data_IF_981530467926
#
_entry.id   IF_981530467926
#
_cell.length_a   1.000
_cell.length_b   1.000
_cell.length_c   1.000
_cell.angle_alpha   90.00
_cell.angle_beta   90.00
_cell.angle_gamma   90.00
#
_symmetry.space_group_name_H-M   'P 1'
#
loop_
_entity.id
_entity.type
_entity.pdbx_description
1 polymer ?
#
# COMPACT_ATOMS: atom_id res chain seq x y z
N UNK A 1 3.75 8.58 7.97
CA UNK A 1 2.00 8.95 7.89
C UNK A 1 1.38 7.24 9.11
N UNK A 2 0.93 7.46 9.51
CA UNK A 2 -0.20 6.88 10.51
C UNK A 2 -1.39 5.80 9.63
N UNK A 3 -1.43 4.22 9.78
CA UNK A 3 -2.41 3.44 9.28
C UNK A 3 -3.02 3.29 10.00
N UNK A 4 -4.43 3.85 9.68
CA UNK A 4 -5.72 4.20 9.80
C UNK A 4 -7.10 3.04 9.82
N UNK A 5 -6.92 2.29 8.84
CA UNK A 5 -7.62 1.40 8.34
C UNK A 5 -6.69 0.64 7.40
N UNK A 6 -6.90 -1.01 7.66
CA UNK A 6 -6.62 -1.67 6.41
C UNK A 6 -8.18 -2.30 6.35
N UNK A 7 -7.92 -2.75 4.67
CA UNK A 7 -9.38 -3.97 4.29
C UNK A 7 -8.68 -4.45 3.47
N UNK A 8 -8.79 -5.90 3.11
CA UNK A 8 -8.66 -6.67 2.30
C UNK A 8 -9.49 -7.29 1.23
N UNK A 9 -9.14 -8.00 0.45
CA UNK A 9 -10.34 -9.34 -0.14
C UNK A 9 -10.67 -9.87 0.76
N UNK A 10 -11.98 -10.38 0.12
CA UNK A 10 -12.67 -11.30 1.36
C UNK A 10 -11.90 -12.86 1.26
N UNK A 11 -11.25 -12.94 0.04
CA UNK A 11 -10.30 -14.11 -0.13
C UNK A 11 -8.99 -14.47 0.31
N UNK A 12 -8.43 -13.22 0.84
CA UNK A 12 -6.69 -13.18 1.66
C UNK A 12 -7.02 -14.54 2.37
N UNK A 13 -6.20 -15.58 2.32
CA UNK A 13 -5.64 -16.30 3.72
C UNK A 13 -5.39 -15.57 4.48
N UNK A 14 -5.71 -16.33 6.07
CA UNK A 14 -5.44 -15.34 7.14
C UNK A 14 -4.04 -15.27 7.48
N UNK A 15 -2.95 -16.36 6.96
CA UNK A 15 -1.71 -16.32 6.78
C UNK A 15 -1.21 -15.64 5.79
N UNK A 16 -1.51 -14.89 4.87
CA UNK A 16 -1.29 -13.80 3.92
C UNK A 16 -1.37 -12.35 4.75
N UNK A 17 -2.45 -12.29 5.56
CA UNK A 17 -3.05 -10.99 5.98
C UNK A 17 -1.89 -10.21 6.91
N UNK A 18 -1.17 -11.64 8.06
CA UNK A 18 0.30 -10.85 8.71
C UNK A 18 1.57 -10.62 7.74
N UNK A 19 1.11 -10.67 6.58
CA UNK A 19 2.50 -10.80 5.37
C UNK A 19 1.99 -9.42 4.55
N UNK A 20 0.97 -9.61 3.93
CA UNK A 20 0.23 -7.74 4.15
C UNK A 20 0.50 -6.81 5.13
N UNK A 21 0.46 -6.82 5.98
CA UNK A 21 0.75 -5.96 7.08
C UNK A 21 2.41 -5.56 7.06
N UNK A 22 2.93 -6.37 7.01
CA UNK A 22 4.44 -6.74 6.85
C UNK A 22 4.32 -5.94 5.35
N UNK A 23 4.40 -5.93 4.38
CA UNK A 23 4.59 -5.14 3.43
C UNK A 23 4.17 -3.77 3.50
N UNK A 24 3.52 -3.43 3.70
CA UNK A 24 2.74 -2.13 4.13
C UNK A 24 3.77 -1.36 4.84
N UNK A 25 4.35 -1.98 5.96
CA UNK A 25 4.72 -1.24 6.94
C UNK A 25 6.05 -0.93 6.50
N UNK A 26 6.57 -1.80 5.77
CA UNK A 26 7.89 -2.03 5.07
C UNK A 26 8.28 -0.67 4.35
N UNK A 27 7.16 -0.80 3.31
CA UNK A 27 6.73 0.48 2.10
C UNK A 27 6.63 1.55 2.92
N UNK A 28 5.77 2.08 3.43
CA UNK A 28 5.80 2.95 4.86
C UNK A 28 7.45 3.66 5.11
N UNK A 29 7.84 2.44 5.62
CA UNK A 29 9.13 2.85 6.66
C UNK A 29 9.82 3.12 5.14
N UNK A 30 10.46 2.85 4.27
CA UNK A 30 11.39 2.77 3.42
C UNK A 30 11.32 3.79 2.16
N UNK A 31 9.73 4.30 2.21
CA UNK A 31 9.26 5.60 1.24
C UNK A 31 8.81 6.48 1.64
N UNK A 32 9.01 7.01 3.67
CA UNK A 32 8.41 7.99 4.25
C UNK A 32 9.03 9.40 3.90
N UNK A 33 10.15 9.30 3.59
CA UNK A 33 10.75 10.86 3.01
C UNK A 33 10.02 10.90 1.67
N UNK A 34 10.19 10.79 0.88
CA UNK A 34 9.26 10.27 -0.63
C UNK A 34 7.89 10.93 -0.33
N UNK A 35 7.31 9.84 0.40
CA UNK A 35 6.01 10.37 0.33
C UNK A 35 5.46 11.30 0.83
N UNK A 36 5.97 11.87 2.00
CA UNK A 36 5.59 13.45 2.45
C UNK A 36 6.34 14.59 1.81
N UNK A 37 6.79 14.67 0.68
CA UNK A 37 7.47 15.53 -0.26
C UNK A 37 6.39 15.64 -1.58
N UNK A 38 6.19 14.29 -1.73
CA UNK A 38 4.42 13.95 -2.54
C UNK A 38 3.80 15.17 -3.10
N UNK A 39 3.86 15.81 -4.42
CA UNK A 39 2.67 16.83 -4.52
C UNK A 39 1.27 15.95 -4.17
N UNK A 40 0.09 16.93 -3.95
CA UNK A 40 -1.07 16.50 -3.77
C UNK A 40 -1.13 16.07 -5.08
N UNK A 41 -2.69 14.73 -4.75
CA UNK A 41 -3.59 14.30 -5.71
C UNK A 41 -2.48 13.73 -6.88
N UNK A 42 -1.28 13.37 -6.73
CA UNK A 42 -0.43 12.01 -7.45
C UNK A 42 0.02 11.19 -6.71
N UNK A 43 0.31 9.92 -7.11
CA UNK A 43 0.47 8.73 -6.93
C UNK A 43 1.75 8.01 -7.34
N UNK A 44 2.42 7.37 -6.23
CA UNK A 44 3.52 6.98 -6.91
C UNK A 44 3.66 5.03 -6.64
N UNK A 45 3.80 4.34 -8.10
CA UNK A 45 3.62 3.07 -7.70
C UNK A 45 5.44 2.15 -7.84
N UNK A 46 5.25 1.16 -6.81
CA UNK A 46 6.34 0.37 -6.18
C UNK A 46 6.09 -0.90 -6.86
N UNK A 47 7.56 -1.57 -7.21
CA UNK A 47 7.11 -3.45 -7.26
C UNK A 47 7.92 -3.58 -6.52
N UNK A 48 8.33 -5.17 -5.64
CA UNK A 48 9.02 -5.06 -4.89
C UNK A 48 8.75 -6.48 -4.64
N UNK A 49 10.00 -7.82 -4.23
CA UNK A 49 9.97 -8.58 -4.09
C UNK A 49 10.23 -9.32 -2.93
N UNK A 50 9.42 -10.12 -2.20
CA UNK A 50 9.83 -10.38 -0.25
C UNK A 50 9.90 -12.00 -0.37
N UNK A 51 11.04 -12.04 0.06
CA UNK A 51 11.13 -13.68 0.31
C UNK A 51 10.90 -13.89 1.68
N UNK A 52 9.98 -15.10 2.00
CA UNK A 52 9.98 -15.47 3.26
C UNK A 52 9.09 -16.87 3.14
N UNK A 53 9.42 -17.68 4.47
CA UNK A 53 8.92 -18.80 4.54
C UNK A 53 9.29 -19.71 3.10
N UNK A 54 10.39 -19.62 2.23
CA UNK A 54 10.78 -20.27 1.93
C UNK A 54 10.00 -19.79 -0.16
N UNK A 55 9.10 -18.84 0.34
CA UNK A 55 8.54 -19.02 -0.76
C UNK A 55 8.88 -17.12 -1.47
N UNK A 56 8.82 -16.75 -2.62
CA UNK A 56 8.73 -15.54 -3.03
C UNK A 56 7.39 -14.65 -3.34
N UNK A 57 7.17 -13.49 -2.99
CA UNK A 57 6.29 -13.25 -2.97
C UNK A 57 6.49 -11.15 -4.05
N UNK A 58 5.62 -11.36 -5.22
CA UNK A 58 5.79 -9.86 -5.99
C UNK A 58 4.54 -9.58 -5.58
N UNK A 59 4.85 -8.10 -4.94
CA UNK A 59 4.13 -7.23 -4.21
C UNK A 59 4.26 -5.79 -5.12
N UNK A 60 3.30 -5.40 -5.67
CA UNK A 60 2.86 -4.06 -6.47
C UNK A 60 2.15 -3.25 -5.24
N UNK A 61 2.74 -1.62 -4.86
CA UNK A 61 1.83 -1.05 -4.14
C UNK A 61 1.80 0.09 -4.78
N UNK A 62 0.85 0.83 -4.65
CA UNK A 62 0.55 2.14 -4.81
C UNK A 62 0.03 3.17 -4.00
N UNK A 63 0.88 3.67 -3.77
CA UNK A 63 0.37 4.95 -3.34
C UNK A 63 -0.25 6.02 -3.85
N UNK A 64 -1.59 6.76 -2.84
CA UNK A 64 -2.05 7.77 -3.66
C UNK A 64 -1.97 8.84 -2.65
N UNK A 65 -1.67 10.34 -3.12
CA UNK A 65 -1.43 11.47 -2.08
C UNK A 65 -2.47 11.82 -1.79
N UNK A 66 -3.43 12.16 -0.89
CA UNK A 66 -4.68 13.35 -0.86
C UNK A 66 -4.19 14.61 -1.72
N UNK A 67 -5.26 14.77 -1.70
CA UNK A 67 -5.50 16.04 -2.53
C UNK A 67 -5.43 16.12 -3.89
N UNK A 68 -5.81 17.15 -4.63
CA UNK A 68 -5.52 17.01 -6.16
C UNK A 68 -7.23 17.79 -6.56
N UNK A 69 -7.13 18.83 -6.68
CA UNK A 69 -8.15 19.71 -7.14
C UNK A 69 -9.92 19.71 -6.75
N UNK A 70 -10.71 19.53 -7.66
CA UNK A 70 -11.89 19.81 -7.01
C UNK A 70 -12.71 18.52 -7.47
N UNK A 71 -12.33 17.86 -8.40
CA UNK A 71 -12.60 16.90 -9.42
C UNK A 71 -11.94 15.36 -9.45
N UNK A 72 -10.85 15.64 -8.84
CA UNK A 72 -9.58 14.24 -9.24
C UNK A 72 -8.89 13.96 -7.64
N UNK A 73 -9.07 14.58 -6.91
CA UNK A 73 -8.67 14.33 -5.44
C UNK A 73 -8.76 13.30 -4.22
N UNK A 74 -8.07 12.67 -4.54
CA UNK A 74 -8.13 11.17 -3.08
C UNK A 74 -8.35 11.91 -2.42
N UNK A 75 -9.59 11.20 -1.64
CA UNK A 75 -9.93 11.88 0.30
C UNK A 75 -9.34 11.60 1.11
N UNK A 76 -8.26 10.65 0.60
CA UNK A 76 -7.06 10.49 2.28
C UNK A 76 -6.11 9.97 1.57
N UNK A 77 -4.49 9.53 2.26
CA UNK A 77 -3.71 9.35 1.84
C UNK A 77 -3.96 7.46 2.05
N UNK A 78 -3.78 6.99 1.18
CA UNK A 78 -3.83 5.24 1.06
C UNK A 78 -3.00 4.30 0.15
N UNK A 79 -3.11 3.62 0.15
CA UNK A 79 -1.99 2.38 -0.69
C UNK A 79 -3.28 1.42 -0.92
N UNK A 80 -3.09 1.17 -2.31
CA UNK A 80 -3.72 -0.01 -2.66
C UNK A 80 -2.60 -1.18 -3.03
N UNK A 81 -2.56 -2.52 -2.47
CA UNK A 81 -1.35 -3.39 -2.26
C UNK A 81 -2.25 -4.33 -3.18
N UNK A 82 -1.16 -5.37 -4.21
CA UNK A 82 -1.15 -6.31 -4.94
C UNK A 82 -0.22 -7.31 -4.65
N UNK A 83 -0.28 -8.65 -4.14
CA UNK A 83 0.53 -9.32 -4.21
C UNK A 83 -0.04 -10.79 -5.31
N UNK A 84 0.69 -11.30 -5.78
CA UNK A 84 1.12 -12.19 -6.79
C UNK A 84 -0.13 -12.04 -7.85
N UNK A 85 -0.64 -10.94 -8.31
CA UNK A 85 -1.83 -10.54 -8.96
C UNK A 85 -2.88 -11.15 -8.55
N UNK A 86 -2.73 -12.10 -7.65
CA UNK A 86 -4.59 -13.27 -6.72
C UNK A 86 -5.06 -12.25 -5.97
N UNK A 87 -3.82 -11.71 -5.10
CA UNK A 87 -4.94 -10.92 -3.33
C UNK A 87 -4.37 -9.18 -3.50
N UNK A 88 -5.33 -8.66 -3.11
CA UNK A 88 -5.24 -7.06 -2.95
C UNK A 88 -6.33 -6.62 -1.23
N UNK A 89 -5.70 -5.54 -1.18
CA UNK A 89 -6.21 -4.88 0.06
C UNK A 89 -5.81 -3.29 -0.15
N UNK A 90 -6.83 -2.43 0.53
CA UNK A 90 -6.37 -1.31 0.85
C UNK A 90 -6.30 -0.69 2.20
N UNK A 91 -5.23 0.27 2.12
CA UNK A 91 -4.83 1.08 3.46
C UNK A 91 -5.10 2.63 3.14
N UNK A 92 -5.89 2.67 4.21
CA UNK A 92 -6.22 4.32 4.21
C UNK A 92 -5.03 4.61 5.55
N UNK A 93 -4.38 5.69 5.22
CA UNK A 93 -3.78 6.27 6.06
C UNK A 93 -4.21 7.96 6.84
N UNK A 94 -3.26 8.40 7.71
CA UNK A 94 -3.44 9.52 8.55
C UNK A 94 -2.08 10.54 8.08
#
# INVERSE_FOLDING_TARGET
MEIKEISYQDRVPKNMISKFNYFVRDFLKEYSDQLEEMEAGTSMTVNKEYEADLEVYFVEITFHRKGGGFFTGYLDNELAVTCNGEFWGDVILE
#
